data_IF_784271842681
#
_entry.id   IF_784271842681
#
_cell.length_a   1.000
_cell.length_b   1.000
_cell.length_c   1.000
_cell.angle_alpha   90.00
_cell.angle_beta   90.00
_cell.angle_gamma   90.00
#
_symmetry.space_group_name_H-M   'P 1'
#
loop_
_entity.id
_entity.type
_entity.pdbx_description
1 polymer ?
#
# COMPACT_ATOMS: atom_id res chain seq x y z
N UNK A 1 22.37 -27.24 1.76
CA UNK A 1 22.31 -26.32 0.53
C UNK A 1 23.66 -26.61 -0.56
N UNK A 2 23.24 -26.60 -1.71
CA UNK A 2 24.84 -25.95 -2.53
C UNK A 2 24.77 -25.14 -3.81
N UNK A 3 25.45 -24.10 -3.06
CA UNK A 3 25.07 -22.92 -4.26
C UNK A 3 26.66 -22.55 -4.74
N UNK A 4 26.80 -22.49 -6.37
CA UNK A 4 27.85 -22.10 -7.09
C UNK A 4 27.99 -20.24 -6.66
N UNK A 5 28.67 -19.94 -5.73
CA UNK A 5 28.96 -18.11 -6.06
C UNK A 5 29.36 -18.13 -7.78
N UNK A 6 28.77 -16.96 -7.93
CA UNK A 6 29.82 -16.46 -9.03
C UNK A 6 30.10 -14.71 -8.72
N UNK A 7 30.96 -15.01 -7.88
CA UNK A 7 31.45 -13.84 -7.41
C UNK A 7 32.72 -14.37 -6.69
N UNK A 8 33.90 -12.78 -7.44
CA UNK A 8 35.16 -13.38 -6.89
C UNK A 8 35.50 -13.52 -5.30
N UNK A 9 36.75 -14.30 -4.96
CA UNK A 9 36.97 -14.64 -3.27
C UNK A 9 36.72 -14.03 -2.24
N UNK A 10 35.78 -13.90 -1.32
CA UNK A 10 35.46 -13.37 0.09
C UNK A 10 36.69 -12.59 0.57
N UNK A 11 36.57 -11.25 0.84
CA UNK A 11 37.34 -10.43 0.78
C UNK A 11 37.95 -10.39 2.35
N UNK A 12 37.73 -10.76 3.26
CA UNK A 12 37.72 -11.78 4.71
C UNK A 12 38.38 -12.74 5.13
N UNK A 13 38.85 -13.77 4.35
CA UNK A 13 39.16 -15.15 4.89
C UNK A 13 40.64 -15.14 4.64
N UNK A 14 41.42 -14.28 5.08
CA UNK A 14 43.27 -14.81 5.32
C UNK A 14 43.20 -14.26 6.76
N UNK A 15 43.81 -15.79 7.06
CA UNK A 15 44.09 -15.57 8.71
C UNK A 15 45.83 -15.60 8.89
N UNK A 16 46.53 -14.73 9.12
CA UNK A 16 47.63 -14.20 9.64
C UNK A 16 47.74 -13.13 10.27
N UNK A 17 47.59 -13.47 11.55
CA UNK A 17 48.44 -13.12 12.88
C UNK A 17 48.98 -11.42 12.86
N UNK A 18 48.90 -10.45 13.48
CA UNK A 18 49.44 -9.86 14.29
C UNK A 18 48.70 -8.76 14.58
N UNK A 19 48.80 -8.30 16.43
CA UNK A 19 48.14 -7.25 16.99
C UNK A 19 48.78 -5.88 16.68
N UNK A 20 48.45 -4.57 16.63
CA UNK A 20 48.36 -3.93 17.10
C UNK A 20 47.48 -2.40 17.01
N UNK A 21 46.60 -2.01 18.18
CA UNK A 21 46.93 -0.26 18.44
C UNK A 21 45.58 0.29 17.13
N UNK A 22 44.83 1.33 18.06
CA UNK A 22 44.05 2.85 17.60
C UNK A 22 45.40 3.64 17.61
N UNK A 23 44.92 4.01 16.15
CA UNK A 23 44.80 5.85 16.32
C UNK A 23 44.05 6.31 15.23
N UNK A 24 43.38 7.76 15.64
CA UNK A 24 42.86 8.92 14.46
C UNK A 24 43.88 9.53 13.47
N UNK A 25 43.18 9.71 12.82
CA UNK A 25 43.25 11.43 11.66
C UNK A 25 42.97 11.29 10.23
N UNK A 26 42.90 12.38 10.28
CA UNK A 26 42.03 12.89 8.83
C UNK A 26 43.16 13.29 7.49
N UNK A 27 42.31 13.61 6.38
CA UNK A 27 42.65 14.55 5.35
C UNK A 27 42.54 13.65 4.10
N UNK A 28 41.61 14.50 3.39
CA UNK A 28 41.39 14.40 1.57
C UNK A 28 43.15 14.17 0.59
N UNK A 29 42.61 13.34 -0.06
CA UNK A 29 43.13 13.97 -1.80
C UNK A 29 42.70 13.12 -3.07
N UNK A 30 42.20 13.55 -4.22
CA UNK A 30 41.99 12.83 -5.19
C UNK A 30 43.33 12.39 -5.86
N UNK A 31 42.91 10.91 -6.66
CA UNK A 31 43.63 11.27 -8.01
C UNK A 31 43.43 9.65 -8.39
N UNK A 32 43.18 10.04 -9.82
CA UNK A 32 42.79 9.05 -11.00
C UNK A 32 43.77 8.17 -11.21
N UNK A 33 44.01 6.88 -11.73
CA UNK A 33 44.48 6.28 -12.97
C UNK A 33 43.97 5.05 -13.20
N UNK A 34 43.84 5.20 -14.40
CA UNK A 34 43.48 3.81 -15.08
C UNK A 34 44.29 3.03 -15.17
N UNK A 35 44.35 1.19 -14.62
CA UNK A 35 45.20 -0.07 -15.00
C UNK A 35 44.20 -1.01 -15.66
N UNK A 36 43.81 -1.24 -16.42
CA UNK A 36 43.61 -2.91 -17.45
C UNK A 36 44.34 -3.82 -16.70
N UNK A 37 43.80 -4.50 -15.88
CA UNK A 37 44.26 -5.61 -15.74
C UNK A 37 42.86 -7.35 -16.23
N UNK A 38 43.73 -7.58 -17.70
CA UNK A 38 43.01 -9.13 -17.66
C UNK A 38 43.22 -10.26 -16.78
N UNK A 39 42.38 -10.44 -15.96
CA UNK A 39 42.42 -11.56 -14.77
C UNK A 39 41.41 -12.66 -15.41
N UNK A 40 41.89 -13.83 -16.36
CA UNK A 40 41.17 -14.80 -16.35
C UNK A 40 41.12 -15.68 -14.95
N UNK A 41 40.09 -15.69 -14.08
CA UNK A 41 39.99 -16.25 -12.95
C UNK A 41 39.02 -17.56 -12.79
N UNK A 42 39.40 -18.82 -13.27
CA UNK A 42 38.65 -19.59 -13.69
C UNK A 42 38.59 -20.36 -11.82
N UNK A 43 37.49 -19.26 -11.52
CA UNK A 43 36.79 -20.20 -10.09
C UNK A 43 35.59 -20.69 -10.00
N UNK A 44 36.07 -21.99 -9.32
CA UNK A 44 35.18 -23.12 -9.26
C UNK A 44 34.66 -22.73 -8.05
N UNK A 45 32.64 -22.32 -8.21
CA UNK A 45 32.40 -21.60 -7.05
C UNK A 45 32.18 -22.47 -5.96
N UNK A 46 32.54 -21.99 -4.84
CA UNK A 46 32.24 -22.63 -3.55
C UNK A 46 30.74 -22.51 -3.09
N UNK A 47 30.55 -24.17 -2.21
CA UNK A 47 28.81 -24.21 -2.31
C UNK A 47 28.56 -24.44 -1.00
N UNK A 48 27.87 -23.31 -0.59
CA UNK A 48 27.41 -23.19 0.19
C UNK A 48 25.64 -23.73 1.04
N UNK A 49 25.41 -23.89 2.25
CA UNK A 49 24.14 -24.31 2.96
C UNK A 49 23.22 -23.19 3.58
N UNK A 50 22.45 -23.16 3.39
CA UNK A 50 21.53 -22.34 3.93
C UNK A 50 20.33 -22.48 4.87
N UNK A 51 20.47 -22.05 5.78
CA UNK A 51 19.37 -22.52 7.62
C UNK A 51 18.09 -22.04 7.20
N UNK A 52 17.67 -20.69 6.79
CA UNK A 52 16.54 -20.63 6.77
C UNK A 52 16.36 -19.01 5.64
N UNK A 53 15.29 -18.34 4.97
CA UNK A 53 15.52 -16.84 4.66
C UNK A 53 15.11 -15.87 5.43
N UNK A 54 15.57 -15.30 5.58
CA UNK A 54 14.85 -14.22 6.75
C UNK A 54 13.95 -12.93 5.75
N UNK A 55 13.93 -12.64 4.78
CA UNK A 55 12.95 -11.58 4.11
C UNK A 55 13.38 -11.99 2.10
N UNK A 56 12.46 -10.95 1.94
CA UNK A 56 12.51 -11.21 0.09
C UNK A 56 11.97 -9.56 -0.42
N UNK A 57 12.91 -8.98 -1.74
CA UNK A 57 13.00 -7.84 -2.20
C UNK A 57 12.54 -8.47 -3.59
N UNK A 58 12.24 -7.29 -4.45
CA UNK A 58 12.64 -6.85 -5.75
C UNK A 58 13.55 -5.81 -5.84
N UNK A 59 14.83 -6.36 -6.32
CA UNK A 59 15.96 -5.62 -6.13
C UNK A 59 16.47 -5.66 -5.03
N UNK A 60 18.04 -5.76 -5.19
CA UNK A 60 19.01 -6.15 -3.82
C UNK A 60 18.94 -4.63 -2.94
N UNK A 61 18.92 -4.39 -1.66
CA UNK A 61 18.80 -3.41 -1.17
C UNK A 61 20.58 -2.84 -1.00
N UNK A 62 20.67 -1.76 -1.03
CA UNK A 62 22.14 -0.63 -1.27
C UNK A 62 23.01 -1.24 -2.63
N UNK A 63 22.54 -1.75 -3.61
CA UNK A 63 23.45 -1.84 -4.61
C UNK A 63 23.29 -2.98 -5.55
N UNK A 64 22.84 -2.75 -6.51
CA UNK A 64 22.28 -3.54 -8.03
C UNK A 64 21.61 -3.08 -8.75
N UNK A 65 22.17 -2.70 -10.40
CA UNK A 65 21.69 -2.21 -11.50
C UNK A 65 20.07 -3.22 -12.18
N UNK A 66 20.17 -4.40 -11.59
CA UNK A 66 19.50 -5.41 -11.72
C UNK A 66 18.53 -6.20 -11.20
N UNK A 67 17.50 -5.56 -11.40
CA UNK A 67 16.20 -6.16 -10.92
C UNK A 67 15.95 -7.83 -11.48
N UNK A 68 15.68 -8.38 -10.24
CA UNK A 68 15.26 -9.84 -10.09
C UNK A 68 14.81 -9.81 -8.69
N UNK A 69 14.72 -10.99 -8.07
CA UNK A 69 13.92 -11.92 -7.06
C UNK A 69 15.04 -11.82 -6.04
N UNK A 70 15.67 -11.47 -5.50
CA UNK A 70 16.57 -11.52 -4.01
C UNK A 70 15.62 -11.96 -2.71
N UNK A 71 16.49 -12.90 -2.45
CA UNK A 71 15.97 -13.40 -0.69
C UNK A 71 17.54 -13.21 0.42
N UNK A 72 17.16 -12.68 1.45
CA UNK A 72 18.23 -12.71 2.30
C UNK A 72 18.31 -13.55 3.17
N UNK A 73 19.06 -14.23 2.97
CA UNK A 73 19.77 -15.64 3.60
C UNK A 73 20.52 -15.53 4.81
N UNK A 74 19.96 -16.31 6.04
CA UNK A 74 21.17 -16.84 6.75
C UNK A 74 21.30 -18.15 6.66
N UNK A 75 22.85 -18.44 6.60
CA UNK A 75 23.68 -19.57 6.24
C UNK A 75 23.78 -20.54 7.87
N UNK A 76 23.71 -21.70 7.22
CA UNK A 76 23.83 -22.85 8.00
C UNK A 76 25.29 -22.35 8.46
N UNK A 77 25.34 -22.93 10.14
CA UNK A 77 26.45 -23.08 10.55
C UNK A 77 27.17 -21.15 10.50
N UNK A 78 26.86 -20.17 10.54
CA UNK A 78 27.46 -18.43 10.46
C UNK A 78 26.33 -17.76 11.25
N UNK A 79 26.88 -16.85 11.99
CA UNK A 79 25.78 -16.47 12.64
C UNK A 79 25.46 -14.96 11.83
N UNK A 80 24.44 -14.31 12.62
CA UNK A 80 23.26 -13.11 11.73
C UNK A 80 24.35 -12.03 11.20
N UNK A 81 25.86 -11.57 11.15
CA UNK A 81 26.77 -10.61 10.65
C UNK A 81 27.02 -11.16 8.73
N UNK A 82 27.14 -12.36 9.05
CA UNK A 82 26.89 -13.16 7.34
C UNK A 82 25.70 -13.58 6.61
N UNK A 83 24.65 -12.52 6.97
CA UNK A 83 23.15 -13.11 6.82
C UNK A 83 23.85 -11.42 4.77
N UNK A 84 23.88 -12.29 4.03
CA UNK A 84 23.36 -11.87 2.61
C UNK A 84 22.11 -11.48 2.00
N UNK A 85 22.08 -11.17 0.67
CA UNK A 85 21.00 -11.02 -0.04
C UNK A 85 21.56 -11.67 -1.61
N UNK A 86 20.86 -12.93 -1.75
CA UNK A 86 20.89 -13.72 -2.51
C UNK A 86 20.06 -13.79 -3.73
N UNK A 87 20.23 -13.58 -5.41
CA UNK A 87 19.64 -13.91 -6.18
C UNK A 87 18.66 -14.84 -6.27
N UNK A 88 17.62 -15.00 -6.58
CA UNK A 88 16.66 -16.41 -6.77
C UNK A 88 17.67 -17.30 -7.86
N UNK A 89 18.66 -16.77 -8.77
CA UNK A 89 19.49 -17.82 -10.00
C UNK A 89 20.54 -18.48 -8.80
N UNK A 90 20.92 -18.24 -7.73
CA UNK A 90 22.15 -18.74 -6.95
C UNK A 90 21.45 -19.39 -6.63
N UNK A 91 20.06 -20.03 -5.74
CA UNK A 91 19.75 -20.69 -4.88
C UNK A 91 19.00 -21.89 -5.66
N UNK A 92 20.51 -23.12 -5.95
CA UNK A 92 19.71 -24.37 -5.88
C UNK A 92 18.56 -25.44 -5.06
N UNK A 93 18.28 -25.96 -5.52
CA UNK A 93 16.73 -26.36 -4.37
C UNK A 93 15.75 -26.07 -4.17
N UNK A 94 15.35 -25.25 -5.85
CA UNK A 94 14.43 -24.27 -5.52
C UNK A 94 12.72 -24.34 -4.36
N UNK A 95 12.18 -25.37 -4.44
CA UNK A 95 10.89 -25.28 -3.75
C UNK A 95 10.47 -25.40 -2.32
N UNK A 96 11.44 -26.32 -1.37
CA UNK A 96 11.31 -26.66 -0.16
C UNK A 96 11.24 -25.54 0.73
N UNK A 97 12.81 -25.27 0.96
CA UNK A 97 12.61 -23.57 2.04
C UNK A 97 12.05 -22.41 1.89
N UNK A 98 11.58 -22.20 0.89
CA UNK A 98 10.92 -20.92 0.05
C UNK A 98 9.39 -21.72 0.71
N UNK A 99 8.96 -22.83 0.26
CA UNK A 99 7.40 -23.83 1.09
C UNK A 99 7.65 -22.96 2.41
N UNK A 100 8.75 -23.18 3.23
CA UNK A 100 9.03 -23.43 4.47
C UNK A 100 8.76 -22.27 4.53
N UNK A 101 9.59 -20.99 3.93
CA UNK A 101 9.52 -19.31 4.72
C UNK A 101 8.35 -18.97 4.55
N UNK A 102 7.23 -19.41 3.08
CA UNK A 102 5.97 -18.78 3.01
C UNK A 102 4.92 -19.56 3.73
N UNK A 103 5.02 -20.61 4.20
CA UNK A 103 4.22 -21.56 5.38
C UNK A 103 4.32 -20.68 6.50
N UNK A 104 5.62 -20.26 6.71
CA UNK A 104 6.55 -19.29 8.04
C UNK A 104 5.46 -18.08 7.87
N UNK A 105 5.62 -17.42 6.83
CA UNK A 105 5.03 -16.08 7.07
C UNK A 105 3.46 -16.13 6.90
N UNK A 106 3.06 -17.19 6.10
CA UNK A 106 1.55 -17.68 6.03
C UNK A 106 1.08 -17.85 7.35
N UNK A 107 1.58 -18.52 8.36
CA UNK A 107 1.27 -19.07 9.77
C UNK A 107 1.54 -17.62 11.17
N UNK A 108 1.95 -16.71 10.21
CA UNK A 108 2.72 -15.70 11.71
C UNK A 108 1.44 -14.25 11.29
N UNK A 109 0.76 -14.17 10.75
CA UNK A 109 -0.31 -13.36 10.23
C UNK A 109 0.39 -12.07 10.23
N UNK A 110 1.66 -11.76 9.47
CA UNK A 110 2.32 -10.84 8.79
C UNK A 110 1.38 -10.81 7.16
N UNK A 111 0.14 -10.33 7.26
CA UNK A 111 0.15 -9.58 5.69
C UNK A 111 0.54 -8.41 5.95
N UNK A 112 1.73 -8.29 5.37
CA UNK A 112 2.82 -7.13 5.26
C UNK A 112 3.49 -7.44 4.38
N UNK A 113 3.51 -7.75 3.05
CA UNK A 113 4.50 -7.53 2.19
C UNK A 113 4.70 -5.88 2.37
N UNK A 114 5.13 -5.22 2.83
CA UNK A 114 6.06 -4.01 2.96
C UNK A 114 7.02 -4.06 1.58
N UNK A 115 6.42 -3.69 0.45
CA UNK A 115 7.84 -3.42 -0.37
C UNK A 115 8.50 -2.57 -0.20
N UNK A 116 9.30 -2.82 1.29
CA UNK A 116 10.15 -1.59 1.31
C UNK A 116 11.22 -1.55 0.39
N UNK A 117 11.28 0.33 -0.01
CA UNK A 117 12.73 0.98 -0.77
C UNK A 117 11.72 1.16 -2.49
N UNK A 118 10.88 1.97 -2.39
CA UNK A 118 10.95 3.09 -3.52
C UNK A 118 9.95 4.34 -2.95
N UNK A 119 10.77 5.72 -3.51
CA UNK A 119 10.54 6.71 -2.83
C UNK A 119 9.24 6.75 -3.88
N UNK A 120 7.98 6.39 -3.99
CA UNK A 120 7.16 6.47 -5.00
C UNK A 120 6.79 7.90 -5.28
N UNK A 121 7.58 8.73 -6.12
CA UNK A 121 7.28 10.06 -6.46
C UNK A 121 5.71 10.31 -7.17
N UNK A 122 4.76 10.30 -5.90
CA UNK A 122 3.37 11.17 -7.16
C UNK A 122 2.94 10.30 -8.30
N UNK A 123 2.46 9.13 -8.45
CA UNK A 123 2.31 8.68 -9.83
C UNK A 123 1.27 7.63 -9.84
N UNK A 124 -0.14 8.13 -10.03
CA UNK A 124 -1.38 7.31 -9.38
C UNK A 124 -1.34 5.83 -9.99
N UNK A 125 -0.98 5.05 -8.91
CA UNK A 125 -1.50 3.74 -8.84
C UNK A 125 -2.98 3.55 -8.55
N UNK A 126 -4.30 3.70 -9.14
CA UNK A 126 -5.50 3.46 -9.02
C UNK A 126 -5.54 2.68 -7.52
N UNK A 127 -6.39 2.55 -7.17
CA UNK A 127 -7.03 1.29 -6.40
C UNK A 127 -7.86 0.31 -7.15
N UNK A 128 -7.16 -0.98 -7.41
CA UNK A 128 -7.69 -1.85 -7.92
C UNK A 128 -8.57 -2.15 -6.40
N UNK A 129 -9.69 -1.86 -5.94
CA UNK A 129 -10.79 -2.69 -5.65
C UNK A 129 -10.70 -4.19 -6.17
N UNK A 130 -10.52 -4.81 -5.63
CA UNK A 130 -9.93 -6.38 -6.33
C UNK A 130 -11.17 -7.40 -6.54
N UNK A 131 -12.56 -6.32 -6.78
CA UNK A 131 -13.54 -6.48 -7.83
C UNK A 131 -13.69 -6.18 -8.88
N UNK A 132 -13.18 -7.37 -9.87
CA UNK A 132 -13.06 -6.64 -11.40
C UNK A 132 -13.93 -6.29 -11.48
N UNK A 133 -14.66 -4.55 -11.98
CA UNK A 133 -15.78 -4.13 -11.92
C UNK A 133 -15.59 -3.25 -12.51
N UNK A 134 -17.02 -3.21 -13.71
CA UNK A 134 -17.31 -2.02 -14.68
C UNK A 134 -17.03 -1.21 -14.61
N UNK A 135 -16.09 -0.25 -14.21
CA UNK A 135 -15.44 1.36 -14.07
C UNK A 135 -14.21 1.14 -15.01
N UNK A 136 -13.53 1.21 -16.20
CA UNK A 136 -12.88 1.50 -16.35
C UNK A 136 -12.63 3.31 -16.13
N UNK A 137 -11.63 4.09 -15.52
CA UNK A 137 -11.09 5.49 -15.27
C UNK A 137 -10.45 5.67 -16.23
N UNK A 138 -10.85 6.50 -17.21
CA UNK A 138 -10.09 7.10 -18.87
C UNK A 138 -9.70 7.90 -17.83
N UNK A 139 -8.16 7.93 -17.59
CA UNK A 139 -7.68 8.91 -17.17
C UNK A 139 -5.66 8.54 -16.85
N UNK A 140 -5.15 7.80 -17.27
CA UNK A 140 -4.03 7.27 -16.80
C UNK A 140 -2.99 7.24 -17.27
N UNK A 141 -1.48 7.82 -17.66
CA UNK A 141 -0.32 8.00 -18.63
C UNK A 141 -0.29 6.44 -18.03
N UNK A 142 -0.32 5.77 -19.04
CA UNK A 142 0.38 4.01 -18.43
C UNK A 142 1.90 4.27 -18.85
N UNK A 143 2.80 4.06 -18.67
CA UNK A 143 3.95 3.43 -18.91
C UNK A 143 4.18 2.42 -20.11
N UNK A 144 4.71 2.88 -21.14
CA UNK A 144 4.68 1.87 -22.13
C UNK A 144 5.29 0.68 -22.01
N UNK A 145 6.21 0.30 -21.01
CA UNK A 145 7.02 -0.37 -20.63
C UNK A 145 6.04 -2.10 -19.78
N UNK A 146 4.83 -1.26 -19.59
CA UNK A 146 3.81 -2.40 -19.19
C UNK A 146 2.28 -2.59 -19.94
N UNK A 147 2.70 -2.49 -21.68
CA UNK A 147 1.62 -1.94 -22.64
C UNK A 147 1.22 -3.56 -22.63
N UNK A 148 1.94 -4.74 -22.70
CA UNK A 148 1.93 -6.12 -22.89
C UNK A 148 0.74 -6.82 -21.48
N UNK A 149 0.90 -6.35 -20.18
CA UNK A 149 0.25 -6.60 -19.28
C UNK A 149 -0.94 -5.35 -19.16
N UNK A 150 -1.57 -4.79 -20.17
CA UNK A 150 -3.07 -4.63 -20.83
C UNK A 150 -4.37 -6.02 -20.98
N UNK A 151 -4.79 -5.47 -19.62
CA UNK A 151 -6.04 -5.89 -19.30
C UNK A 151 -7.14 -5.52 -20.13
N UNK A 152 -6.73 -5.34 -21.48
CA UNK A 152 -7.72 -4.74 -22.73
C UNK A 152 -8.59 -5.73 -22.71
N UNK A 153 -9.48 -5.74 -22.31
CA UNK A 153 -11.01 -6.51 -22.90
C UNK A 153 -10.72 -7.00 -24.18
N UNK A 154 -10.36 -6.65 -25.15
CA UNK A 154 -10.93 -7.22 -26.42
C UNK A 154 -11.58 -8.54 -26.29
N UNK A 155 -12.94 -7.88 -27.13
CA UNK A 155 -13.96 -9.19 -26.63
C UNK A 155 -14.46 -10.40 -25.95
N UNK A 156 -14.01 -10.15 -24.39
CA UNK A 156 -14.73 -10.70 -24.10
C UNK A 156 -15.97 -10.79 -22.94
N UNK A 157 -17.16 -11.19 -23.11
CA UNK A 157 -17.77 -11.02 -22.35
C UNK A 157 -18.37 -11.20 -21.06
N UNK A 158 -17.46 -11.18 -19.99
CA UNK A 158 -17.36 -11.18 -18.80
C UNK A 158 -18.21 -10.49 -17.56
N UNK A 159 -18.90 -11.29 -16.96
CA UNK A 159 -19.96 -11.17 -16.03
C UNK A 159 -19.38 -10.72 -14.78
N UNK A 160 -19.04 -9.19 -14.58
CA UNK A 160 -17.99 -8.57 -13.57
C UNK A 160 -19.00 -8.31 -12.26
N UNK A 161 -18.64 -7.81 -11.21
CA UNK A 161 -19.70 -7.43 -10.21
C UNK A 161 -19.98 -5.68 -10.51
N UNK A 162 -20.37 -5.46 -9.52
CA UNK A 162 -20.94 -3.70 -9.95
C UNK A 162 -19.85 -3.01 -9.67
N UNK A 163 -19.41 -2.03 -9.59
CA UNK A 163 -18.04 -1.33 -9.15
C UNK A 163 -18.56 -0.90 -8.04
N UNK A 164 -17.56 -0.67 -6.80
CA UNK A 164 -17.75 -0.21 -5.10
C UNK A 164 -17.54 1.24 -5.29
N UNK A 165 -18.45 1.95 -4.32
CA UNK A 165 -18.68 3.44 -4.52
C UNK A 165 -17.83 3.41 -3.18
N UNK A 166 -17.84 4.89 -2.65
CA UNK A 166 -17.38 5.63 -1.10
C UNK A 166 -18.84 4.75 -0.26
N UNK A 167 -19.60 5.21 -0.39
CA UNK A 167 -20.93 4.78 -0.31
C UNK A 167 -20.96 3.63 0.49
N UNK A 168 -20.71 2.19 -0.71
CA UNK A 168 -20.48 1.19 -0.42
C UNK A 168 -19.56 0.25 0.76
N UNK A 169 -18.66 1.14 1.14
CA UNK A 169 -17.23 1.42 1.77
C UNK A 169 -17.52 1.85 3.28
N UNK A 170 -18.20 3.22 3.13
CA UNK A 170 -18.06 3.76 4.41
C UNK A 170 -19.69 3.73 5.24
N UNK A 171 -20.69 3.16 4.36
CA UNK A 171 -22.12 4.52 5.28
C UNK A 171 -22.86 4.02 6.10
N UNK A 172 -21.97 2.60 6.84
CA UNK A 172 -22.67 1.65 8.14
C UNK A 172 -21.78 2.75 9.26
N UNK A 173 -20.72 3.04 9.12
CA UNK A 173 -19.89 3.65 9.99
C UNK A 173 -20.44 5.00 10.96
N UNK A 174 -20.20 4.89 12.50
CA UNK A 174 -21.02 5.89 12.94
C UNK A 174 -20.54 7.14 12.69
N UNK A 175 -20.87 7.86 13.12
CA UNK A 175 -20.82 9.60 12.91
C UNK A 175 -19.83 9.77 14.34
N UNK A 176 -18.55 10.64 13.88
CA UNK A 176 -17.73 10.92 14.33
C UNK A 176 -17.04 12.60 14.46
N UNK A 177 -17.43 12.78 15.48
CA UNK A 177 -16.39 14.46 15.81
C UNK A 177 -15.37 14.96 15.93
N UNK A 178 -15.18 16.17 15.34
CA UNK A 178 -13.44 16.57 15.27
C UNK A 178 -12.89 15.80 16.86
N UNK A 179 -12.87 15.65 17.93
CA UNK A 179 -12.68 16.26 18.99
C UNK A 179 -12.38 14.59 19.58
N UNK A 180 -13.32 13.14 18.58
CA UNK A 180 -12.77 11.78 19.08
C UNK A 180 -11.53 11.59 18.99
N UNK A 181 -11.57 10.11 20.11
CA UNK A 181 -10.37 10.13 20.74
C UNK A 181 -10.21 8.52 20.74
N UNK A 182 -11.40 7.85 20.50
CA UNK A 182 -11.43 6.66 21.31
C UNK A 182 -10.78 5.70 20.02
N UNK A 183 -9.70 4.56 20.33
CA UNK A 183 -9.70 4.06 19.25
C UNK A 183 -10.66 2.70 19.22
N UNK A 184 -11.12 2.76 20.30
CA UNK A 184 -12.27 1.38 19.90
C UNK A 184 -13.50 2.12 20.14
N UNK A 185 -14.87 1.96 19.30
CA UNK A 185 -16.10 1.90 20.05
C UNK A 185 -17.31 0.76 19.21
N UNK A 186 -18.49 0.44 19.33
CA UNK A 186 -19.37 0.26 19.09
C UNK A 186 -19.69 0.56 17.45
N UNK A 187 -20.30 -0.34 16.69
CA UNK A 187 -21.13 -0.12 16.04
C UNK A 187 -22.30 0.52 16.60
N UNK A 188 -22.97 1.19 15.67
CA UNK A 188 -24.39 1.55 15.69
C UNK A 188 -25.14 1.12 14.83
N UNK A 189 -25.11 0.94 13.78
CA UNK A 189 -25.70 0.81 12.28
C UNK A 189 -25.13 -1.29 11.95
N UNK A 190 -26.39 -1.53 11.93
CA UNK A 190 -26.21 -3.04 10.94
C UNK A 190 -25.53 -2.70 9.77
N UNK A 191 -24.32 -3.62 9.36
CA UNK A 191 -24.06 -3.29 7.75
C UNK A 191 -24.59 -3.34 6.76
N UNK A 192 -24.84 -2.08 5.78
CA UNK A 192 -26.08 -1.37 4.78
C UNK A 192 -25.35 -2.69 3.52
N UNK A 193 -24.00 -2.77 3.28
CA UNK A 193 -23.87 -2.92 1.65
C UNK A 193 -23.34 -4.73 1.96
N UNK A 194 -22.96 -5.71 0.77
CA UNK A 194 -22.75 -6.49 0.77
C UNK A 194 -20.68 -6.50 1.16
N UNK A 195 -19.78 -5.10 0.67
CA UNK A 195 -19.09 -5.31 1.21
C UNK A 195 -18.85 -4.69 2.68
N UNK A 196 -19.63 -3.83 3.47
CA UNK A 196 -20.05 -3.83 4.76
C UNK A 196 -19.81 -4.90 5.65
N UNK A 197 -21.05 -6.22 5.09
CA UNK A 197 -21.24 -7.00 5.88
C UNK A 197 -20.01 -8.23 5.52
N UNK A 198 -18.89 -8.08 4.45
CA UNK A 198 -18.07 -9.18 4.02
C UNK A 198 -16.57 -8.54 4.98
N UNK A 199 -16.34 -7.29 5.01
CA UNK A 199 -15.34 -6.39 5.82
C UNK A 199 -15.73 -6.92 7.81
N UNK A 200 -16.87 -6.58 7.97
CA UNK A 200 -17.26 -7.42 9.49
C UNK A 200 -17.06 -8.67 9.72
N UNK A 201 -16.94 -9.21 8.72
CA UNK A 201 -17.30 -10.83 9.05
C UNK A 201 -16.11 -11.49 9.18
N UNK A 202 -15.30 -10.69 8.31
CA UNK A 202 -13.16 -11.56 7.93
C UNK A 202 -12.85 -12.35 9.39
N UNK A 203 -13.09 -11.70 10.38
CA UNK A 203 -12.68 -11.79 11.78
C UNK A 203 -12.33 -12.84 12.72
N UNK A 204 -13.81 -13.19 11.99
CA UNK A 204 -14.05 -14.70 13.74
C UNK A 204 -15.54 -15.79 13.34
N UNK A 205 -14.88 -16.87 12.74
CA UNK A 205 -15.83 -18.13 13.15
C UNK A 205 -17.51 -17.50 12.44
N UNK A 206 -17.41 -16.47 10.98
CA UNK A 206 -18.45 -15.87 10.86
C UNK A 206 -19.20 -15.37 11.35
N UNK A 207 -18.87 -14.75 12.59
CA UNK A 207 -19.81 -13.93 13.53
C UNK A 207 -19.76 -12.27 12.87
N UNK A 208 -20.15 -11.48 13.21
CA UNK A 208 -20.41 -9.98 12.37
C UNK A 208 -19.67 -9.25 14.08
N UNK A 209 -18.89 -8.92 13.52
CA UNK A 209 -17.94 -7.96 14.66
C UNK A 209 -18.89 -6.83 14.94
N UNK A 210 -18.93 -6.59 16.20
CA UNK A 210 -19.41 -5.41 17.26
C UNK A 210 -18.72 -4.26 17.54
N UNK A 211 -17.58 -4.49 17.36
CA UNK A 211 -16.41 -3.41 17.76
C UNK A 211 -15.46 -2.81 16.69
N UNK A 212 -15.57 -1.83 16.43
CA UNK A 212 -14.71 -0.72 15.38
C UNK A 212 -13.81 -0.44 16.03
N UNK A 213 -12.26 -0.53 15.26
CA UNK A 213 -11.34 -0.46 15.68
C UNK A 213 -10.50 1.00 15.08
N UNK A 214 -9.86 1.98 15.22
CA UNK A 214 -9.44 2.64 15.13
C UNK A 214 -10.41 3.78 13.76
N UNK A 215 -11.28 4.11 14.24
CA UNK A 215 -12.22 5.09 13.77
C UNK A 215 -11.65 7.03 14.37
N UNK A 216 -10.52 6.38 14.08
CA UNK A 216 -10.25 7.73 14.57
C UNK A 216 -9.41 8.43 12.97
N UNK A 217 -9.70 10.24 13.42
CA UNK A 217 -8.95 10.84 12.52
C UNK A 217 -7.97 12.00 12.84
N UNK A 218 -7.13 12.81 11.88
CA UNK A 218 -6.33 13.72 12.06
C UNK A 218 -6.95 14.79 12.09
N UNK A 219 -6.33 15.36 13.80
CA UNK A 219 -6.89 16.60 13.88
C UNK A 219 -6.55 17.55 13.49
N UNK A 220 -7.26 18.03 12.80
CA UNK A 220 -7.22 19.50 12.01
C UNK A 220 -7.06 20.80 13.23
N UNK A 221 -6.05 21.31 12.88
CA UNK A 221 -6.06 22.66 13.70
C UNK A 221 -7.10 23.43 13.37
N UNK A 222 -7.02 24.37 14.20
CA UNK A 222 -8.94 25.18 14.46
C UNK A 222 -8.35 25.97 12.63
N UNK A 223 -7.92 26.25 11.95
CA UNK A 223 -7.62 27.02 10.64
C UNK A 223 -8.56 26.22 9.60
N UNK A 224 -7.82 24.89 9.44
CA UNK A 224 -8.16 24.16 8.45
C UNK A 224 -9.42 23.48 9.25
N UNK A 225 -9.90 23.30 10.30
CA UNK A 225 -11.35 22.81 10.51
C UNK A 225 -11.99 23.88 10.23
N UNK A 226 -12.07 24.82 10.87
CA UNK A 226 -12.93 26.11 9.97
C UNK A 226 -13.10 26.30 8.25
N UNK A 227 -11.66 26.09 7.57
CA UNK A 227 -12.07 25.78 6.34
C UNK A 227 -12.98 24.85 5.60
N UNK A 228 -12.94 23.51 6.18
CA UNK A 228 -13.22 22.14 5.80
C UNK A 228 -14.99 22.74 6.25
N UNK A 229 -15.33 23.35 7.65
CA UNK A 229 -16.66 23.44 7.42
C UNK A 229 -17.14 24.75 6.77
N UNK A 230 -16.52 25.50 5.96
CA UNK A 230 -16.99 26.24 4.92
C UNK A 230 -17.28 26.01 3.63
N UNK A 231 -16.48 24.77 3.34
CA UNK A 231 -16.54 23.85 2.16
C UNK A 231 -18.01 23.04 1.70
N UNK A 232 -18.99 23.80 0.97
CA UNK A 232 -20.34 23.34 1.23
C UNK A 232 -20.35 21.85 1.14
N UNK A 233 -21.46 20.91 1.40
CA UNK A 233 -21.57 19.33 1.89
C UNK A 233 -22.41 18.70 0.51
N UNK A 234 -22.04 18.96 -0.79
CA UNK A 234 -22.53 18.79 -1.98
C UNK A 234 -21.81 17.85 -2.71
N UNK A 235 -21.67 17.01 -3.93
CA UNK A 235 -20.81 16.10 -4.98
C UNK A 235 -19.42 17.67 -5.60
N UNK A 236 -18.77 17.31 -5.85
CA UNK A 236 -17.34 18.01 -6.83
C UNK A 236 -16.89 19.26 -5.90
N UNK A 237 -17.59 19.55 -4.68
CA UNK A 237 -17.35 20.76 -3.96
C UNK A 237 -15.79 20.50 -3.09
N UNK A 238 -15.13 21.72 -3.24
CA UNK A 238 -13.53 22.48 -2.60
C UNK A 238 -13.55 23.88 -2.24
N UNK A 239 -11.64 24.20 -2.46
CA UNK A 239 -11.89 25.48 -1.84
C UNK A 239 -12.22 26.43 -2.89
N UNK A 240 -12.61 25.86 -3.72
CA UNK A 240 -13.17 26.99 -4.63
C UNK A 240 -14.73 27.38 -5.05
N UNK A 241 -15.29 26.65 -4.05
CA UNK A 241 -16.66 27.13 -3.36
C UNK A 241 -16.48 28.29 -2.34
N UNK A 242 -15.06 28.21 -1.63
CA UNK A 242 -15.02 29.23 -0.44
C UNK A 242 -15.53 30.65 -1.10
N UNK A 243 -16.24 31.68 -0.02
CA UNK A 243 -16.74 33.22 -0.48
C UNK A 243 -15.07 33.62 -0.75
N UNK A 244 -14.92 34.56 -1.94
CA UNK A 244 -14.26 35.07 -2.52
C UNK A 244 -13.29 34.63 -3.89
N UNK A 245 -13.75 33.45 -3.91
CA UNK A 245 -13.23 33.00 -5.05
C UNK A 245 -14.03 32.73 -6.34
N UNK A 246 -12.99 32.95 -7.36
CA UNK A 246 -13.89 32.50 -8.96
C UNK A 246 -12.81 31.83 -9.62
N UNK A 247 -13.66 31.41 -10.54
CA UNK A 247 -12.85 30.77 -11.59
C UNK A 247 -13.00 31.21 -13.18
N UNK A 248 -11.63 31.32 -13.65
CA UNK A 248 -11.66 31.97 -14.89
C UNK A 248 -11.63 31.17 -15.76
N UNK A 249 -11.91 30.81 -16.54
CA UNK A 249 -11.44 29.70 -17.66
C UNK A 249 -11.25 28.13 -16.67
N UNK A 250 -10.48 27.59 -16.17
CA UNK A 250 -10.25 26.47 -15.69
C UNK A 250 -9.29 27.20 -14.25
N UNK A 251 -8.84 28.20 -14.26
CA UNK A 251 -7.79 28.76 -13.57
C UNK A 251 -8.57 29.71 -12.17
N UNK A 252 -8.10 29.16 -10.82
CA UNK A 252 -8.57 29.84 -9.65
C UNK A 252 -8.02 31.66 -9.44
N UNK A 253 -8.83 32.53 -9.08
CA UNK A 253 -8.60 33.53 -8.92
C UNK A 253 -9.78 34.03 -7.99
N UNK A 254 -9.03 35.37 -7.05
CA UNK A 254 -9.33 35.87 -5.95
C UNK A 254 -10.43 36.63 -6.72
N UNK A 255 -11.77 36.47 -6.44
CA UNK A 255 -12.37 37.69 -7.17
C UNK A 255 -12.57 39.64 -6.25
N UNK A 256 -12.11 40.85 -7.12
CA UNK A 256 -11.95 41.92 -6.98
C UNK A 256 -12.70 42.09 -6.59
N UNK A 257 -14.02 42.03 -6.56
CA UNK A 257 -15.34 42.96 -6.02
C UNK A 257 -15.40 42.28 -4.77
N UNK A 258 -15.20 40.86 -4.30
CA UNK A 258 -15.39 40.51 -2.81
C UNK A 258 -14.14 40.92 -2.21
N UNK A 259 -14.00 41.46 -0.86
CA UNK A 259 -12.77 41.55 0.14
C UNK A 259 -12.33 40.52 0.92
N UNK A 260 -11.50 40.02 0.91
CA UNK A 260 -10.57 39.26 1.07
C UNK A 260 -11.03 38.56 2.72
N UNK A 261 -11.77 37.40 2.61
CA UNK A 261 -12.47 36.86 4.16
C UNK A 261 -11.39 36.40 4.66
N UNK A 262 -10.92 36.57 6.30
CA UNK A 262 -10.26 35.99 7.06
C UNK A 262 -10.74 35.06 8.45
N UNK A 263 -9.87 34.31 8.63
CA UNK A 263 -10.75 33.30 9.69
C UNK A 263 -10.00 34.45 11.32
N UNK A 264 -10.81 33.67 12.54
CA UNK A 264 -10.50 34.46 13.44
C UNK A 264 -9.07 35.09 14.02
N UNK A 265 -7.49 33.90 13.71
CA UNK A 265 -6.94 34.32 14.28
C UNK A 265 -6.09 35.08 12.70
N UNK A 266 -6.34 35.66 12.19
CA UNK A 266 -5.96 37.21 10.81
C UNK A 266 -5.64 35.64 9.47
N UNK A 267 -5.56 34.67 9.55
CA UNK A 267 -4.98 33.67 8.36
C UNK A 267 -6.33 33.68 7.28
N UNK A 268 -5.80 34.05 6.23
CA UNK A 268 -7.28 33.67 4.90
C UNK A 268 -7.79 32.58 5.20
N UNK A 269 -9.17 33.07 4.68
CA UNK A 269 -10.29 31.48 4.62
C UNK A 269 -9.81 30.84 3.65
N UNK A 270 -9.41 31.70 2.42
CA UNK A 270 -8.76 30.76 0.74
C UNK A 270 -7.02 30.92 1.09
N UNK A 271 -6.26 29.68 1.68
CA UNK A 271 -5.00 29.84 1.49
C UNK A 271 -4.81 30.62 -0.07
N UNK A 272 -3.21 30.95 -0.05
CA UNK A 272 -2.27 31.03 -1.23
C UNK A 272 -1.93 30.12 -1.65
N UNK A 273 -1.31 28.78 -1.01
CA UNK A 273 -1.16 28.06 -1.85
C UNK A 273 -2.26 27.38 -2.40
N UNK A 274 -3.56 27.01 -1.95
CA UNK A 274 -4.60 26.37 -2.66
C UNK A 274 -4.98 26.93 -4.01
N UNK A 275 -4.50 28.22 -4.38
CA UNK A 275 -5.00 29.32 -5.41
C UNK A 275 -3.39 28.94 -6.47
N UNK A 276 -2.06 29.06 -5.72
CA UNK A 276 -1.11 28.56 -6.70
C UNK A 276 -1.07 26.84 -7.02
N UNK A 277 -1.85 26.08 -6.62
CA UNK A 277 -1.71 24.98 -6.57
C UNK A 277 -1.95 23.85 -8.31
N UNK A 278 -0.91 23.24 -8.73
CA UNK A 278 -0.97 23.08 -10.25
C UNK A 278 -1.52 24.26 -11.10
N UNK A 279 -1.00 25.20 -10.70
CA UNK A 279 -0.74 26.23 -11.70
C UNK A 279 -2.50 26.74 -11.47
N UNK A 280 -3.31 27.00 -10.41
CA UNK A 280 -4.46 27.07 -10.26
C UNK A 280 -5.42 26.79 -10.52
N UNK A 281 -5.34 25.59 -11.74
CA UNK A 281 -6.38 24.44 -12.01
C UNK A 281 -6.65 22.90 -11.48
N UNK A 282 -5.67 22.82 -10.18
CA UNK A 282 -6.27 21.98 -9.38
C UNK A 282 -7.96 22.25 -8.59
N UNK A 283 -8.37 21.11 -8.59
CA UNK A 283 -9.87 20.87 -7.96
C UNK A 283 -9.52 20.23 -6.14
N UNK A 284 -8.32 20.04 -6.13
CA UNK A 284 -7.76 18.97 -5.07
C UNK A 284 -8.15 19.26 -3.25
N UNK A 285 -7.39 20.65 -3.57
CA UNK A 285 -7.46 21.35 -2.01
C UNK A 285 -8.65 20.95 -1.12
N UNK A 286 -8.81 20.80 -0.39
CA UNK A 286 -10.64 20.88 0.49
C UNK A 286 -11.45 20.34 -0.08
N UNK A 287 -10.80 19.31 -1.16
CA UNK A 287 -12.06 18.45 -1.77
C UNK A 287 -12.64 17.67 -1.01
N UNK A 288 -14.39 17.53 -0.89
CA UNK A 288 -15.08 16.97 -0.35
C UNK A 288 -15.37 15.73 -1.49
N UNK A 289 -14.95 13.78 -0.59
CA UNK A 289 -15.20 13.35 -1.50
C UNK A 289 -17.26 12.99 -1.22
N UNK A 290 -17.33 12.23 -2.43
CA UNK A 290 -19.13 11.74 -2.78
C UNK A 290 -19.33 10.40 -2.20
N UNK A 291 -20.00 9.98 -2.29
CA UNK A 291 -20.87 8.74 -1.75
C UNK A 291 -21.11 8.06 -3.22
N UNK A 292 -21.07 8.59 -4.25
CA UNK A 292 -20.89 7.86 -5.52
C UNK A 292 -19.26 7.82 -6.23
N UNK A 293 -18.47 8.47 -5.70
CA UNK A 293 -17.06 8.33 -6.37
C UNK A 293 -16.14 7.28 -5.67
N UNK A 294 -15.82 7.22 -6.33
CA UNK A 294 -14.32 6.35 -5.74
C UNK A 294 -13.22 7.08 -5.33
N UNK A 295 -11.94 6.75 -4.59
CA UNK A 295 -10.89 7.07 -3.93
C UNK A 295 -9.56 6.37 -5.20
N UNK A 296 -9.20 7.50 -5.80
CA UNK A 296 -8.07 7.03 -6.48
C UNK A 296 -7.37 5.93 -6.35
N UNK A 297 -6.33 6.88 -4.96
CA UNK A 297 -5.33 6.10 -3.97
C UNK A 297 -5.25 6.94 -3.07
N UNK A 298 -5.44 5.66 -2.12
CA UNK A 298 -5.26 6.17 -0.59
C UNK A 298 -3.57 6.50 0.01
N UNK A 299 -3.73 7.29 0.38
CA UNK A 299 -1.98 7.81 0.24
C UNK A 299 -1.92 8.14 1.92
N UNK A 300 -0.48 7.92 2.61
CA UNK A 300 0.11 8.00 3.74
C UNK A 300 -0.25 9.36 5.14
N UNK A 301 -1.10 10.31 4.11
CA UNK A 301 -1.33 11.34 4.87
C UNK A 301 -3.09 11.86 4.77
N UNK A 302 -3.06 12.38 5.64
CA UNK A 302 -4.44 13.12 5.95
C UNK A 302 -4.64 14.60 5.69
N UNK A 303 -4.03 15.32 5.39
CA UNK A 303 -4.16 16.71 5.65
C UNK A 303 -4.90 17.27 4.00
N UNK A 304 -5.99 18.00 4.20
CA UNK A 304 -6.79 18.03 3.07
C UNK A 304 -6.11 18.91 2.64
N UNK A 305 -4.87 19.42 1.85
CA UNK A 305 -4.35 20.85 1.42
C UNK A 305 -4.03 20.28 -0.19
N UNK A 306 -4.02 19.15 -0.51
CA UNK A 306 -3.91 18.89 -1.71
C UNK A 306 -4.50 17.74 -2.09
N UNK A 307 -5.63 17.55 -2.10
CA UNK A 307 -6.17 15.97 -2.30
C UNK A 307 -7.86 16.08 -1.85
N UNK A 308 -8.42 15.38 -1.85
CA UNK A 308 -9.90 14.84 -2.16
C UNK A 308 -9.64 13.34 -1.33
N UNK A 309 -10.20 14.41 0.39
CA UNK A 309 -9.85 13.32 1.53
C UNK A 309 -11.27 14.00 2.73
N UNK A 310 -12.04 15.02 2.54
CA UNK A 310 -12.91 15.32 3.72
C UNK A 310 -14.35 14.39 3.27
N UNK A 311 -14.60 13.56 4.83
CA UNK A 311 -15.70 13.29 4.53
C UNK A 311 -16.87 13.97 3.49
N UNK A 312 -17.76 13.27 3.09
CA UNK A 312 -19.35 13.71 2.25
C UNK A 312 -19.61 14.53 3.03
N UNK A 313 -20.57 14.43 4.58
CA UNK A 313 -21.33 14.87 5.38
C UNK A 313 -20.79 15.55 6.55
N UNK A 314 -19.51 15.20 6.92
CA UNK A 314 -18.94 15.30 8.18
C UNK A 314 -17.88 16.41 7.94
N UNK A 315 -17.95 17.35 9.17
CA UNK A 315 -16.76 18.18 8.83
C UNK A 315 -15.23 18.05 9.39
N UNK A 316 -15.12 16.63 8.60
CA UNK A 316 -13.25 16.19 8.74
C UNK A 316 -13.00 15.72 7.71
N UNK A 317 -12.11 14.95 7.56
CA UNK A 317 -11.29 14.02 6.83
C UNK A 317 -11.56 12.90 6.93
N UNK A 318 -11.19 11.82 6.34
CA UNK A 318 -12.14 10.07 6.24
C UNK A 318 -10.91 9.92 7.48
N UNK A 319 -11.37 9.31 8.28
CA UNK A 319 -10.86 8.51 9.45
C UNK A 319 -9.62 7.27 8.65
N UNK A 320 -9.11 7.28 10.14
CA UNK A 320 -7.81 5.88 9.48
C UNK A 320 -8.46 5.01 8.96
N UNK A 321 -9.47 4.01 9.67
CA UNK A 321 -10.35 2.93 9.52
C UNK A 321 -11.43 3.16 8.29
N UNK A 322 -11.99 4.62 7.65
CA UNK A 322 -12.39 4.52 6.45
C UNK A 322 -11.41 4.59 5.43
N UNK A 323 -9.78 5.06 5.78
CA UNK A 323 -9.22 4.53 4.69
C UNK A 323 -8.52 3.19 4.88
N UNK A 324 -8.56 2.55 6.06
CA UNK A 324 -8.03 0.96 6.17
C UNK A 324 -9.20 0.25 4.93
N UNK A 325 -10.42 0.46 5.54
CA UNK A 325 -11.69 -0.16 4.52
C UNK A 325 -11.71 0.24 3.22
N UNK A 326 -10.85 1.44 2.84
CA UNK A 326 -10.50 1.78 1.32
C UNK A 326 -9.91 0.64 0.64
N UNK A 327 -8.52 0.52 1.21
CA UNK A 327 -7.35 -0.67 1.24
C UNK A 327 -7.87 -1.97 1.39
N UNK A 328 -9.37 -1.72 1.53
CA UNK A 328 -9.76 -3.64 2.36
C UNK A 328 -9.58 -4.06 3.00
N UNK A 329 -8.69 -3.50 4.14
CA UNK A 329 -8.29 -4.29 5.64
C UNK A 329 -9.20 -4.54 6.48
N UNK A 330 -9.71 -5.80 6.74
CA UNK A 330 -10.73 -6.41 7.64
C UNK A 330 -11.04 -5.00 8.77
N UNK A 331 -12.06 -5.54 9.24
CA UNK A 331 -12.48 -4.23 10.65
C UNK A 331 -11.76 -4.53 11.63
N UNK A 332 -11.47 -5.95 11.91
CA UNK A 332 -10.72 -6.47 12.76
C UNK A 332 -9.22 -6.31 12.95
N UNK A 333 -8.90 -5.96 11.48
CA UNK A 333 -6.90 -5.48 11.71
C UNK A 333 -7.05 -4.51 13.25
N UNK A 334 -5.92 -4.48 13.86
CA UNK A 334 -6.15 -3.40 14.73
C UNK A 334 -4.64 -2.93 13.84
N UNK A 335 -4.64 -1.53 14.29
CA UNK A 335 -3.51 -0.77 13.40
C UNK A 335 -2.59 -0.05 14.60
N UNK A 336 -1.56 0.02 15.14
CA UNK A 336 -0.78 0.56 16.24
C UNK A 336 0.30 1.57 16.04
N UNK A 337 0.09 2.35 16.94
CA UNK A 337 1.12 3.86 16.89
C UNK A 337 0.26 4.68 16.90
N UNK A 338 0.54 6.08 16.53
CA UNK A 338 -0.05 7.43 16.09
C UNK A 338 -0.77 7.18 15.21
N UNK A 339 -1.60 8.35 15.19
CA UNK A 339 -2.55 8.68 14.13
C UNK A 339 -2.01 8.46 13.26
N UNK A 340 -0.53 9.63 12.84
CA UNK A 340 -0.03 9.48 11.96
C UNK A 340 0.39 8.13 11.40
N UNK A 341 1.17 7.92 11.92
CA UNK A 341 1.74 6.59 11.94
C UNK A 341 0.39 5.72 11.33
N UNK A 342 -0.76 5.46 11.88
CA UNK A 342 -1.34 4.77 11.31
C UNK A 342 -2.14 5.03 9.74
N UNK A 343 -2.03 6.15 9.48
CA UNK A 343 -2.25 6.65 8.57
C UNK A 343 -1.12 6.17 7.43
N UNK A 344 0.28 6.14 7.76
CA UNK A 344 1.16 5.95 6.54
C UNK A 344 1.21 4.05 6.78
N UNK A 345 0.78 3.22 7.37
CA UNK A 345 0.64 2.18 7.66
C UNK A 345 -0.64 1.45 6.43
N UNK A 346 -1.73 2.12 6.60
CA UNK A 346 -2.75 2.39 5.83
C UNK A 346 -2.30 2.77 4.36
N UNK A 347 -1.63 3.84 4.08
CA UNK A 347 -1.24 4.36 2.69
C UNK A 347 -0.69 3.34 2.31
N UNK A 348 0.83 2.87 2.70
CA UNK A 348 1.87 2.10 2.09
C UNK A 348 1.28 0.54 2.11
N UNK A 349 0.26 0.07 2.10
CA UNK A 349 0.00 -1.26 2.64
C UNK A 349 -0.63 -1.34 0.94
N UNK A 350 -0.23 -2.80 0.32
CA UNK A 350 -1.08 -3.25 -0.83
C UNK A 350 -2.14 -3.79 -0.38
N UNK A 351 -3.32 -3.52 -1.02
CA UNK A 351 -4.76 -3.96 -0.57
C UNK A 351 -5.13 -5.09 -0.55
N UNK A 352 -5.02 -5.84 0.52
CA UNK A 352 -5.67 -7.01 0.75
C UNK A 352 -6.14 -8.24 -0.03
N UNK A 353 -6.82 -7.61 -0.86
CA UNK A 353 -8.13 -8.75 -1.49
C UNK A 353 -7.00 -9.09 -3.03
N UNK A 354 -5.88 -8.00 -3.50
CA UNK A 354 -5.02 -7.95 -4.68
C UNK A 354 -3.38 -8.92 -4.08
N UNK A 355 -3.39 -9.00 -2.99
CA UNK A 355 -2.67 -9.83 -2.16
C UNK A 355 -3.12 -11.11 -1.85
N UNK A 356 -4.32 -11.08 -1.70
CA UNK A 356 -4.54 -12.42 -1.54
C UNK A 356 -5.20 -12.92 -2.69
N UNK A 357 -5.62 -12.37 -3.81
CA UNK A 357 -5.56 -12.97 -5.30
C UNK A 357 -4.07 -13.88 -5.72
N UNK A 358 -3.32 -12.85 -5.41
CA UNK A 358 -1.52 -13.80 -5.62
C UNK A 358 -1.45 -14.49 -5.30
N UNK A 359 -1.61 -14.62 -3.59
CA UNK A 359 -1.49 -15.57 -2.59
C UNK A 359 -2.25 -16.80 -2.97
N UNK A 360 -3.27 -16.54 -3.76
CA UNK A 360 -4.09 -17.71 -4.44
C UNK A 360 -3.36 -18.44 -5.83
N UNK A 361 -2.92 -17.58 -6.44
CA UNK A 361 -1.97 -17.86 -7.52
C UNK A 361 -0.64 -18.69 -7.01
N UNK A 362 -0.19 -18.28 -6.30
CA UNK A 362 1.03 -19.12 -5.66
C UNK A 362 0.73 -20.21 -5.22
N UNK A 363 -0.39 -20.57 -4.49
CA UNK A 363 -1.01 -21.15 -3.52
C UNK A 363 -0.88 -22.60 -5.05
N UNK A 364 -1.95 -22.21 -6.06
CA UNK A 364 -2.29 -23.24 -7.41
C UNK A 364 -0.57 -23.46 -8.19
N UNK A 365 -0.14 -22.38 -7.74
CA UNK A 365 1.38 -22.68 -8.50
C UNK A 365 2.37 -23.82 -7.63
N UNK A 366 2.33 -23.90 -6.66
CA UNK A 366 2.89 -24.12 -5.68
C UNK A 366 2.66 -25.97 -5.43
N UNK A 367 0.96 -26.28 -5.48
CA UNK A 367 0.00 -27.33 -5.97
C UNK A 367 0.45 -28.07 -7.38
N UNK A 368 1.21 -27.45 -8.03
CA UNK A 368 1.52 -28.12 -9.44
C UNK A 368 0.09 -28.07 -10.50
N UNK A 369 -1.15 -27.05 -9.66
CA UNK A 369 -2.07 -26.89 -10.13
C UNK A 369 -2.33 -25.65 -11.56
N UNK A 370 -1.54 -25.22 -11.45
CA UNK A 370 -1.63 -24.01 -12.02
C UNK A 370 -1.53 -24.13 -13.76
N UNK A 371 -2.24 -23.51 -14.56
CA UNK A 371 -2.23 -23.69 -16.12
C UNK A 371 -0.82 -22.53 -16.64
N UNK A 372 -0.15 -23.22 -17.49
CA UNK A 372 0.74 -22.11 -18.51
C UNK A 372 0.04 -21.11 -19.54
N UNK A 373 -0.84 -20.33 -18.25
CA UNK A 373 -1.09 -19.16 -18.43
C UNK A 373 -0.58 -17.71 -17.84
N UNK A 374 -0.89 -16.62 -18.63
CA UNK A 374 -0.17 -15.73 -18.00
C UNK A 374 -1.32 -14.74 -17.34
N UNK A 375 -2.44 -14.94 -17.32
CA UNK A 375 -4.02 -15.23 -16.57
C UNK A 375 -4.25 -16.12 -16.02
N UNK A 376 -5.34 -16.44 -15.09
CA UNK A 376 -5.70 -17.19 -14.62
C UNK A 376 -7.15 -16.52 -13.94
N UNK A 377 -8.61 -17.35 -13.62
CA UNK A 377 -9.98 -16.67 -13.65
C UNK A 377 -10.08 -17.59 -12.10
N UNK A 378 -10.48 -16.48 -11.56
CA UNK A 378 -10.52 -17.01 -9.13
C UNK A 378 -11.73 -17.38 -9.54
N UNK A 379 -11.83 -18.69 -8.93
CA UNK A 379 -13.06 -19.76 -9.15
C UNK A 379 -14.50 -18.34 -8.20
N UNK A 380 -15.33 -19.01 -8.56
CA UNK A 380 -16.91 -18.08 -8.51
C UNK A 380 -17.03 -18.39 -6.47
N UNK A 381 -17.05 -17.30 -6.59
CA UNK A 381 -17.26 -17.23 -4.73
C UNK A 381 -16.06 -16.75 -4.19
N UNK A 382 -14.58 -16.87 -5.15
CA UNK A 382 -13.44 -16.23 -4.53
C UNK A 382 -13.43 -15.05 -3.85
N UNK A 383 -13.32 -14.89 -2.64
CA UNK A 383 -13.86 -13.48 -2.07
C UNK A 383 -15.17 -13.57 -1.53
N UNK A 384 -15.92 -13.91 -2.01
CA UNK A 384 -17.38 -13.91 -1.32
C UNK A 384 -17.65 -15.12 -0.09
N UNK A 385 -18.36 -14.06 0.73
CA UNK A 385 -18.30 -15.38 1.98
C UNK A 385 -19.97 -15.92 1.04
N UNK A 386 -19.42 -17.60 0.58
CA UNK A 386 -20.38 -18.66 1.11
C UNK A 386 -20.69 -18.38 2.37
N UNK A 387 -21.74 -17.89 2.53
CA UNK A 387 -23.00 -18.33 4.12
C UNK A 387 -22.92 -19.40 3.61
N UNK A 388 -21.94 -19.90 4.61
CA UNK A 388 -22.14 -21.44 4.61
C UNK A 388 -23.18 -21.57 6.15
N UNK A 389 -24.08 -22.75 5.14
CA UNK A 389 -24.98 -22.76 5.94
C UNK A 389 -24.86 -23.51 7.11
N UNK A 390 -25.77 -23.53 8.61
CA UNK A 390 -25.20 -23.17 9.93
C UNK A 390 -25.07 -24.34 10.41
N UNK A 391 -25.46 -25.62 9.72
CA UNK A 391 -24.86 -26.93 9.93
C UNK A 391 -24.15 -27.11 9.32
N UNK A 392 -22.67 -27.13 9.46
CA UNK A 392 -21.84 -28.42 8.73
C UNK A 392 -20.44 -28.09 10.18
N UNK A 393 -20.13 -28.71 10.95
CA UNK A 393 -18.88 -29.38 11.27
C UNK A 393 -18.45 -30.11 11.00
N UNK A 394 -17.67 -29.96 9.61
CA UNK A 394 -16.60 -30.62 9.10
C UNK A 394 -15.61 -29.84 8.61
N UNK A 395 -14.65 -29.98 9.08
CA UNK A 395 -13.10 -29.47 8.45
C UNK A 395 -12.53 -30.76 7.79
N UNK A 396 -12.95 -31.32 6.08
CA UNK A 396 -12.22 -32.08 5.74
C UNK A 396 -12.74 -30.97 4.34
N UNK A 397 -11.44 -31.06 3.88
CA UNK A 397 -11.40 -30.92 2.41
C UNK A 397 -11.90 -29.43 1.60
N UNK A 398 -10.78 -28.50 1.50
CA UNK A 398 -10.64 -27.26 0.55
C UNK A 398 -9.58 -28.18 -0.66
N UNK A 399 -10.63 -27.99 -1.56
CA UNK A 399 -9.73 -28.42 -3.07
C UNK A 399 -8.79 -27.38 -3.42
#
# INVERSE_FOLDING_TARGET
MLITSNCSPHPNLDMSTSDEEEEESNDDDDDDDDDDDDDDDDNGGEVYEVDHILDICYRKPNGGRKSGLYFKIHWKGYDDDYDTWEPIEGLSGFPQKIKEFVEHMASHNFACVSFCGVPFKERSCHNFLCQPTKLIVEGGIISKEFECNNVDYENHDVNLKDALFLEDVISDLPKVENTEVREEMHYVDDPKTHFQRFIRRLGRDGVLGQVLYDHCKLKLNEDDYQRVCHVPKRKGTNFRDLPGVRVVGNKVELDPNVERVYLPFGKPLVPNYAISFVKGTSTKPFKRLWWDETVPTVVTRAEPHNQAICHPVQDRVLTIRENARLQEFTDYYKLCGSIKEKYTQVGNAVVVLVAKALGYSLALSFKGLSEAAAMFTLPEGYGAIQELPVDQTSFSEFP
#
